data_IF_459855835105
#
_entry.id   IF_459855835105
#
_cell.length_a   1.000
_cell.length_b   1.000
_cell.length_c   1.000
_cell.angle_alpha   90.00
_cell.angle_beta   90.00
_cell.angle_gamma   90.00
#
_symmetry.space_group_name_H-M   'P 1'
#
loop_
_entity.id
_entity.type
_entity.pdbx_description
1 polymer ?
#
# COMPACT_ATOMS: atom_id res chain seq x y z
N UNK A 1 -0.06 3.18 73.48
CA UNK A 1 0.31 2.03 73.15
C UNK A 1 -0.11 1.58 72.04
N UNK A 2 1.06 1.63 71.13
CA UNK A 2 0.78 1.47 69.38
C UNK A 2 1.96 0.40 68.98
N UNK A 3 0.72 -0.71 68.62
CA UNK A 3 0.94 -2.05 67.94
C UNK A 3 1.93 -1.80 67.10
N UNK A 4 2.79 -2.42 66.73
CA UNK A 4 3.95 -2.48 65.52
C UNK A 4 3.58 -3.52 64.93
N UNK A 5 2.65 -3.11 63.71
CA UNK A 5 2.47 -4.11 62.23
C UNK A 5 3.35 -4.51 61.82
N UNK A 6 3.96 -6.28 61.58
CA UNK A 6 4.92 -6.54 61.14
C UNK A 6 5.04 -6.47 59.53
N UNK A 7 6.44 -5.90 59.37
CA UNK A 7 6.48 -5.90 57.89
C UNK A 7 6.64 -6.89 56.90
N UNK A 8 5.82 -6.52 55.91
CA UNK A 8 5.78 -8.24 54.83
C UNK A 8 7.37 -8.84 54.16
N UNK A 9 7.69 -9.92 54.39
CA UNK A 9 8.65 -10.43 53.76
C UNK A 9 8.85 -10.32 52.57
N UNK A 10 9.81 -9.65 51.52
CA UNK A 10 10.25 -9.79 50.56
C UNK A 10 10.34 -11.16 49.64
N UNK A 11 10.20 -12.25 49.93
CA UNK A 11 10.80 -13.49 49.19
C UNK A 11 9.48 -14.19 48.87
N UNK A 12 8.75 -13.56 47.88
CA UNK A 12 8.46 -14.21 46.57
C UNK A 12 8.91 -14.48 45.10
N UNK A 13 8.81 -15.41 44.53
CA UNK A 13 9.04 -15.31 42.87
C UNK A 13 7.79 -14.74 42.57
N UNK A 14 7.71 -13.53 41.35
CA UNK A 14 6.11 -13.08 40.76
C UNK A 14 5.88 -13.78 40.26
N UNK A 15 4.57 -14.17 40.68
CA UNK A 15 3.68 -14.80 39.83
C UNK A 15 3.37 -13.92 38.54
N UNK A 16 3.35 -14.89 37.29
CA UNK A 16 2.86 -14.63 35.70
C UNK A 16 2.16 -13.18 35.41
N UNK A 17 2.56 -12.20 34.76
CA UNK A 17 1.97 -11.40 34.47
C UNK A 17 0.90 -11.38 33.06
N UNK A 18 0.59 -12.65 33.01
CA UNK A 18 -0.44 -13.19 31.68
C UNK A 18 -1.77 -12.99 31.60
N UNK A 19 -2.70 -12.38 32.96
CA UNK A 19 -4.07 -12.09 33.10
C UNK A 19 -4.56 -10.82 33.01
N UNK A 20 -3.71 -9.91 32.47
CA UNK A 20 -4.27 -8.13 32.01
C UNK A 20 -4.52 -8.11 30.89
N UNK A 21 -4.19 -8.73 29.85
CA UNK A 21 -4.40 -8.77 28.28
C UNK A 21 -5.54 -9.37 27.40
N UNK A 22 -6.41 -10.44 28.75
CA UNK A 22 -7.64 -11.31 28.30
C UNK A 22 -9.02 -10.39 28.68
N UNK A 23 -8.97 -9.19 29.38
CA UNK A 23 -10.07 -8.24 29.48
C UNK A 23 -10.26 -7.68 28.40
N UNK A 24 -9.29 -6.78 27.69
CA UNK A 24 -9.83 -5.98 26.37
C UNK A 24 -10.19 -6.50 25.19
N UNK A 25 -9.47 -7.89 25.05
CA UNK A 25 -10.30 -8.51 23.75
C UNK A 25 -11.82 -8.91 23.77
N UNK A 26 -12.43 -8.90 25.01
CA UNK A 26 -13.99 -9.23 25.18
C UNK A 26 -14.64 -8.06 25.13
N UNK A 27 -14.31 -6.93 25.26
CA UNK A 27 -14.94 -5.61 24.87
C UNK A 27 -15.43 -5.43 23.39
N UNK A 28 -14.46 -5.94 23.05
CA UNK A 28 -14.65 -5.71 21.32
C UNK A 28 -15.40 -6.87 20.62
N UNK A 29 -15.49 -7.90 20.77
CA UNK A 29 -16.84 -8.24 20.20
C UNK A 29 -17.71 -8.11 20.33
N UNK A 30 -18.53 -8.04 21.13
CA UNK A 30 -19.88 -7.53 21.97
C UNK A 30 -20.94 -6.72 20.93
N UNK A 31 -19.91 -5.50 20.07
CA UNK A 31 -20.92 -4.28 19.50
C UNK A 31 -20.57 -4.38 18.00
N UNK A 32 -20.32 -5.50 17.19
CA UNK A 32 -20.40 -5.17 15.85
C UNK A 32 -21.51 -5.91 15.65
N UNK A 33 -22.29 -6.57 16.23
CA UNK A 33 -24.01 -7.50 15.06
C UNK A 33 -24.87 -6.24 15.93
N UNK A 34 -25.29 -5.51 14.85
CA UNK A 34 -26.45 -5.06 14.65
C UNK A 34 -26.19 -4.01 13.78
N UNK A 35 -26.64 -4.24 12.50
CA UNK A 35 -27.14 -3.74 11.43
C UNK A 35 -28.02 -4.40 10.43
N UNK A 36 -29.28 -3.75 10.05
CA UNK A 36 -29.75 -4.79 9.01
C UNK A 36 -29.69 -3.85 8.00
N UNK A 37 -29.38 -4.79 6.53
CA UNK A 37 -28.77 -4.33 4.94
C UNK A 37 -30.51 -3.82 4.74
N UNK A 38 -30.35 -2.03 3.84
CA UNK A 38 -31.57 -1.93 3.60
C UNK A 38 -30.89 -1.92 1.90
N UNK A 39 -31.43 -3.35 0.98
CA UNK A 39 -31.80 -2.90 0.15
C UNK A 39 -32.04 -1.55 -1.24
N UNK A 40 -31.13 -1.18 -1.71
CA UNK A 40 -31.20 0.35 -2.61
C UNK A 40 -30.94 -0.14 -3.85
N UNK A 41 -31.86 -0.84 -4.69
CA UNK A 41 -32.45 -0.63 -6.06
C UNK A 41 -32.48 0.66 -6.80
N UNK A 42 -31.17 0.94 -7.79
CA UNK A 42 -31.88 0.87 -9.16
C UNK A 42 -30.80 1.36 -10.09
N UNK A 43 -31.39 1.00 -11.58
CA UNK A 43 -30.77 2.21 -12.60
C UNK A 43 -29.80 1.80 -13.43
N UNK A 44 -29.03 0.64 -13.91
CA UNK A 44 -28.63 1.11 -15.40
C UNK A 44 -28.92 1.98 -16.41
N UNK A 45 -27.93 2.85 -16.84
CA UNK A 45 -27.90 3.50 -18.20
C UNK A 45 -27.46 3.35 -18.55
N UNK A 46 -27.99 2.94 -19.83
CA UNK A 46 -26.69 2.64 -21.33
C UNK A 46 -26.95 3.66 -22.08
N UNK A 47 -25.92 4.05 -22.40
CA UNK A 47 -25.52 5.45 -23.32
C UNK A 47 -24.78 4.47 -24.59
N UNK A 48 -25.23 4.69 -26.01
CA UNK A 48 -24.77 4.00 -26.63
C UNK A 48 -24.55 5.71 -27.54
N UNK A 49 -23.33 5.18 -27.66
CA UNK A 49 -22.22 6.39 -28.85
C UNK A 49 -22.18 5.68 -30.02
N UNK A 50 -22.61 6.41 -31.31
CA UNK A 50 -21.96 5.31 -32.49
C UNK A 50 -21.62 6.75 -33.27
N UNK A 51 -20.95 6.17 -34.31
CA UNK A 51 -19.90 6.92 -34.92
C UNK A 51 -20.43 8.05 -36.00
N UNK A 52 -19.45 8.94 -36.24
CA UNK A 52 -19.31 10.47 -37.19
C UNK A 52 -18.03 10.33 -37.72
N UNK A 53 -18.40 10.11 -38.95
CA UNK A 53 -17.68 9.21 -40.40
C UNK A 53 -17.92 10.71 -41.10
N UNK A 54 -16.97 11.50 -41.23
CA UNK A 54 -17.44 12.26 -42.03
C UNK A 54 -15.64 12.61 -43.26
N UNK A 55 -15.69 12.13 -43.94
CA UNK A 55 -14.94 12.32 -45.47
C UNK A 55 -15.24 13.86 -45.55
N UNK A 56 -13.95 14.31 -46.34
CA UNK A 56 -13.46 15.05 -46.82
C UNK A 56 -12.37 14.93 -47.71
N UNK A 57 -12.64 15.40 -49.14
CA UNK A 57 -11.98 14.64 -50.35
C UNK A 57 -10.82 16.17 -50.79
N UNK A 58 -9.47 15.66 -51.10
CA UNK A 58 -8.81 16.49 -52.00
C UNK A 58 -9.12 17.37 -53.22
N UNK A 59 -8.01 18.49 -53.31
CA UNK A 59 -8.13 19.25 -54.53
C UNK A 59 -6.57 18.54 -54.83
N UNK A 60 -6.52 18.16 -56.45
CA UNK A 60 -5.16 18.32 -56.95
C UNK A 60 -4.61 19.79 -57.48
N UNK A 61 -3.14 19.24 -56.83
CA UNK A 61 -2.23 20.57 -57.18
C UNK A 61 -1.20 20.19 -58.27
N UNK A 62 -1.04 20.33 -59.21
CA UNK A 62 -0.20 19.78 -60.44
C UNK A 62 0.83 21.34 -59.95
N UNK A 63 1.97 20.98 -60.26
CA UNK A 63 3.19 22.13 -60.32
C UNK A 63 4.65 21.34 -60.25
N UNK A 64 4.69 21.04 -61.36
CA UNK A 64 6.78 20.94 -61.94
C UNK A 64 7.54 21.84 -60.89
N UNK A 65 9.01 20.53 -60.49
CA UNK A 65 10.31 21.17 -60.64
C UNK A 65 11.24 20.36 -60.31
N UNK A 66 11.69 19.95 -61.46
CA UNK A 66 13.12 20.04 -61.52
C UNK A 66 13.75 18.98 -60.78
N UNK A 67 13.94 17.46 -61.55
CA UNK A 67 14.91 16.75 -61.65
C UNK A 67 16.82 17.26 -61.43
N UNK A 68 16.77 17.35 -60.72
CA UNK A 68 18.39 17.73 -60.59
C UNK A 68 19.20 17.28 -59.50
N UNK A 69 19.92 16.47 -60.24
CA UNK A 69 21.50 16.10 -59.33
C UNK A 69 21.27 15.22 -57.70
N UNK A 70 21.06 14.20 -57.80
CA UNK A 70 20.80 13.04 -56.72
C UNK A 70 21.99 12.34 -57.26
N UNK A 71 23.73 12.88 -57.11
CA UNK A 71 24.29 11.69 -57.02
C UNK A 71 25.79 11.74 -56.01
N UNK A 72 25.44 12.76 -54.83
CA UNK A 72 26.68 13.21 -53.99
C UNK A 72 26.12 13.59 -52.91
N UNK A 73 25.26 12.88 -52.06
CA UNK A 73 24.54 13.07 -51.09
C UNK A 73 24.10 11.39 -50.32
N UNK A 74 24.16 10.26 -51.13
CA UNK A 74 23.69 9.27 -51.01
C UNK A 74 23.94 8.41 -49.53
N UNK A 75 25.46 8.84 -48.96
CA UNK A 75 25.98 7.89 -48.05
C UNK A 75 25.51 8.62 -46.53
N UNK A 76 25.10 9.71 -47.14
CA UNK A 76 24.88 10.85 -46.02
C UNK A 76 23.60 10.35 -45.06
N UNK A 77 22.60 10.24 -46.35
CA UNK A 77 21.35 9.62 -45.87
C UNK A 77 21.08 8.41 -45.29
N UNK A 78 22.29 7.17 -46.05
CA UNK A 78 22.09 5.98 -45.50
C UNK A 78 22.59 5.68 -44.13
N UNK A 79 23.62 6.84 -43.76
CA UNK A 79 24.44 6.87 -42.41
C UNK A 79 23.57 7.25 -41.27
N UNK A 80 22.26 8.10 -41.78
CA UNK A 80 21.09 8.88 -40.66
C UNK A 80 20.31 7.93 -40.73
N UNK A 81 20.10 7.14 -41.72
CA UNK A 81 19.10 6.06 -41.63
C UNK A 81 19.52 4.91 -40.61
N UNK A 82 20.79 4.65 -40.60
CA UNK A 82 21.70 3.68 -39.76
C UNK A 82 21.21 4.26 -38.06
N UNK A 83 21.34 5.18 -38.23
CA UNK A 83 21.88 6.08 -36.75
C UNK A 83 20.16 5.85 -36.35
N UNK A 84 18.98 6.17 -37.20
CA UNK A 84 17.62 5.93 -36.73
C UNK A 84 17.27 4.78 -36.31
N UNK A 85 17.64 3.84 -36.95
CA UNK A 85 17.38 2.37 -36.96
C UNK A 85 18.30 1.88 -35.65
N UNK A 86 19.08 2.57 -35.54
CA UNK A 86 20.19 2.04 -33.76
C UNK A 86 19.04 2.69 -32.58
N UNK A 87 18.64 3.89 -32.79
CA UNK A 87 18.57 4.54 -32.11
C UNK A 87 16.59 3.94 -31.54
N UNK A 88 16.14 3.43 -32.49
CA UNK A 88 14.95 2.95 -32.60
C UNK A 88 14.88 1.24 -31.56
N UNK A 89 15.76 0.77 -32.12
CA UNK A 89 16.39 -0.64 -31.35
C UNK A 89 16.36 -0.29 -30.28
N UNK A 90 17.55 0.31 -29.58
CA UNK A 90 17.65 0.68 -28.40
C UNK A 90 16.91 1.46 -27.71
N UNK A 91 15.49 2.04 -28.49
CA UNK A 91 14.09 2.66 -27.46
C UNK A 91 13.59 1.39 -27.46
N UNK A 92 13.35 0.22 -28.32
CA UNK A 92 12.73 -0.80 -27.98
C UNK A 92 12.94 -1.55 -27.20
N UNK A 93 14.61 -1.78 -27.15
CA UNK A 93 15.38 -2.58 -26.10
C UNK A 93 15.50 -2.40 -24.92
N UNK A 94 16.13 -0.45 -24.79
CA UNK A 94 16.17 -0.26 -23.35
C UNK A 94 14.67 -0.34 -22.67
N UNK A 95 14.96 -0.94 -22.06
CA UNK A 95 13.06 -0.55 -20.78
C UNK A 95 13.93 0.93 -20.14
N UNK A 96 12.71 1.68 -20.64
CA UNK A 96 12.60 2.71 -20.27
C UNK A 96 11.73 2.81 -18.77
N UNK A 97 12.98 2.74 -17.98
CA UNK A 97 12.33 3.05 -15.90
C UNK A 97 12.35 4.14 -16.17
N UNK A 98 10.98 4.73 -16.23
CA UNK A 98 11.05 6.42 -15.91
C UNK A 98 10.59 5.84 -14.15
N UNK A 99 9.77 5.14 -14.14
CA UNK A 99 9.52 4.99 -12.68
C UNK A 99 9.74 3.77 -11.77
N UNK A 100 10.77 3.94 -10.40
CA UNK A 100 10.80 2.89 -9.73
C UNK A 100 11.40 1.02 -10.15
N UNK A 101 12.35 0.96 -9.94
CA UNK A 101 13.03 -0.62 -10.53
C UNK A 101 12.26 -1.37 -9.84
N UNK A 102 11.73 -2.11 -10.90
CA UNK A 102 10.85 -2.97 -10.25
C UNK A 102 10.34 -4.42 -11.06
N UNK A 103 10.87 -4.70 -12.69
CA UNK A 103 10.48 -5.31 -13.24
C UNK A 103 12.08 -6.11 -13.91
N UNK A 104 11.93 -7.19 -13.75
CA UNK A 104 12.75 -8.24 -14.14
C UNK A 104 12.05 -9.39 -13.22
N UNK A 105 10.59 -10.16 -14.28
CA UNK A 105 10.20 -11.32 -13.55
C UNK A 105 11.22 -12.43 -14.10
N UNK A 106 11.90 -12.56 -13.16
CA UNK A 106 12.22 -14.19 -13.19
C UNK A 106 11.14 -15.02 -12.74
N UNK A 107 10.22 -14.92 -13.73
CA UNK A 107 9.23 -16.39 -13.26
C UNK A 107 9.58 -17.89 -12.86
N UNK A 108 9.57 -18.35 -11.31
CA UNK A 108 10.30 -19.36 -10.75
C UNK A 108 9.07 -20.47 -11.73
N UNK A 109 10.27 -21.41 -12.34
CA UNK A 109 8.93 -22.40 -12.84
C UNK A 109 8.57 -23.67 -11.88
N UNK A 110 9.28 -23.42 -10.74
CA UNK A 110 8.27 -24.40 -9.63
C UNK A 110 7.62 -23.53 -8.69
N UNK A 111 6.19 -23.88 -8.56
CA UNK A 111 4.95 -23.75 -8.20
C UNK A 111 4.34 -21.98 -8.54
N UNK A 112 3.14 -22.24 -9.49
CA UNK A 112 2.63 -21.09 -10.01
C UNK A 112 1.88 -20.55 -8.80
N UNK A 113 2.41 -20.19 -7.89
CA UNK A 113 1.66 -19.14 -6.89
C UNK A 113 1.39 -17.53 -7.46
N UNK A 114 0.51 -17.76 -8.03
CA UNK A 114 -0.12 -16.01 -8.82
C UNK A 114 0.05 -15.63 -7.47
N UNK A 115 0.96 -14.35 -7.33
CA UNK A 115 0.85 -13.08 -6.23
C UNK A 115 -0.23 -11.88 -7.07
N UNK A 116 -1.01 -11.75 -6.19
CA UNK A 116 -1.61 -10.83 -6.34
C UNK A 116 -1.66 -9.28 -5.28
N UNK A 117 -2.08 -8.44 -5.85
CA UNK A 117 -2.38 -6.79 -4.77
C UNK A 117 -3.29 -7.57 -4.26
N UNK A 118 -2.77 -7.13 -2.54
CA UNK A 118 -3.56 -6.95 -1.67
C UNK A 118 -3.06 -8.53 -0.65
N UNK A 119 -2.26 -9.64 -1.31
CA UNK A 119 -1.93 -10.51 -1.05
C UNK A 119 -0.80 -10.20 0.39
N UNK A 120 -1.08 -10.81 1.55
CA UNK A 120 0.34 -11.41 2.77
C UNK A 120 0.83 -12.15 2.45
N UNK A 121 2.33 -11.66 2.09
CA UNK A 121 3.58 -12.53 2.25
C UNK A 121 4.31 -12.08 3.07
N UNK A 122 4.92 -13.44 3.87
CA UNK A 122 6.17 -13.72 4.26
C UNK A 122 7.13 -14.01 4.07
N UNK A 123 8.48 -13.82 4.83
CA UNK A 123 9.61 -14.36 4.10
C UNK A 123 10.09 -15.30 5.48
N UNK A 124 11.72 -15.76 5.48
CA UNK A 124 12.36 -16.41 6.66
C UNK A 124 11.97 -15.69 7.78
N UNK A 125 11.57 -14.64 7.79
CA UNK A 125 11.72 -13.89 9.11
C UNK A 125 9.89 -13.39 9.81
N UNK A 126 9.99 -13.19 11.00
CA UNK A 126 9.24 -12.85 11.92
C UNK A 126 8.05 -11.76 11.41
N UNK A 127 8.59 -10.64 10.16
CA UNK A 127 7.66 -9.52 9.51
C UNK A 127 6.56 -9.53 8.39
N UNK A 128 5.65 -9.54 8.19
CA UNK A 128 4.14 -9.48 7.77
C UNK A 128 4.34 -8.34 6.77
N UNK A 129 4.33 -8.83 5.54
CA UNK A 129 4.29 -7.91 4.16
C UNK A 129 3.08 -8.23 3.60
N UNK A 130 2.30 -6.41 3.01
CA UNK A 130 1.80 -6.57 2.17
C UNK A 130 2.04 -6.23 0.55
N UNK A 131 1.69 -7.11 -0.19
CA UNK A 131 1.96 -6.20 -1.63
C UNK A 131 1.04 -5.10 -1.54
N UNK A 132 1.29 -3.62 -2.37
CA UNK A 132 0.22 -2.89 -2.39
C UNK A 132 0.84 -2.26 -3.69
N UNK A 133 0.29 -2.08 -4.85
CA UNK A 133 1.15 -1.26 -6.14
C UNK A 133 2.60 -1.83 -6.30
N UNK A 134 2.72 -2.75 -6.08
CA UNK A 134 4.18 -3.55 -6.37
C UNK A 134 4.96 -3.37 -5.18
N UNK A 135 4.62 -2.80 -4.69
CA UNK A 135 5.46 -2.32 -3.03
C UNK A 135 4.94 -3.14 -1.95
N UNK A 136 6.42 -4.03 -1.10
CA UNK A 136 6.11 -4.81 0.22
C UNK A 136 5.85 -3.39 1.38
N UNK A 137 4.48 -3.47 2.08
CA UNK A 137 4.47 -2.78 2.60
C UNK A 137 4.40 -3.27 4.18
N UNK A 138 5.78 -3.05 5.31
CA UNK A 138 5.18 -3.95 6.53
C UNK A 138 4.59 -3.51 7.26
N UNK A 139 4.26 -4.47 8.30
CA UNK A 139 3.16 -3.99 9.40
C UNK A 139 4.12 -3.78 10.09
N UNK A 140 3.81 -2.22 10.96
CA UNK A 140 4.86 -1.92 11.68
C UNK A 140 4.76 -2.93 13.45
N UNK A 141 3.72 -3.20 13.62
CA UNK A 141 3.03 -3.74 14.77
C UNK A 141 2.25 -5.25 14.67
N UNK A 142 2.66 -6.08 15.29
CA UNK A 142 1.05 -7.11 15.61
C UNK A 142 0.34 -6.55 15.79
N UNK A 143 0.01 -5.61 16.86
CA UNK A 143 -1.35 -4.88 16.87
C UNK A 143 -2.12 -4.32 15.48
N UNK A 144 -1.06 -3.61 14.92
CA UNK A 144 -1.55 -3.27 13.33
C UNK A 144 -2.25 -4.37 12.47
N UNK A 145 -1.40 -5.18 12.78
CA UNK A 145 -2.45 -6.69 11.74
C UNK A 145 -3.41 -7.22 12.08
N UNK A 146 -3.34 -7.34 13.86
CA UNK A 146 -4.30 -7.59 14.00
C UNK A 146 -5.75 -7.01 13.89
N UNK A 147 -6.10 -5.60 13.98
CA UNK A 147 -6.86 -4.88 13.16
C UNK A 147 -7.55 -5.09 12.04
N UNK A 148 -6.09 -5.25 11.02
CA UNK A 148 -6.44 -5.76 9.39
C UNK A 148 -7.27 -6.57 9.51
N UNK A 149 -6.49 -8.04 10.36
CA UNK A 149 -6.90 -9.05 10.54
C UNK A 149 -8.46 -9.68 10.77
N UNK A 150 -9.13 -8.83 11.33
CA UNK A 150 -9.99 -9.12 12.33
C UNK A 150 -11.48 -7.88 11.03
N UNK A 151 -10.87 -7.56 10.45
CA UNK A 151 -11.32 -6.71 9.24
C UNK A 151 -11.49 -7.28 7.93
N UNK A 152 -10.46 -8.19 7.50
CA UNK A 152 -10.26 -8.63 6.39
C UNK A 152 -10.33 -10.02 6.36
N UNK A 153 -9.91 -10.63 7.42
CA UNK A 153 -9.42 -12.31 7.09
C UNK A 153 -8.13 -12.56 6.83
N UNK A 154 -7.23 -11.53 7.63
CA UNK A 154 -5.83 -12.39 6.86
C UNK A 154 -5.07 -13.24 6.99
N UNK A 155 -5.37 -13.70 8.09
CA UNK A 155 -4.81 -14.78 8.81
C UNK A 155 -4.88 -15.96 8.18
N UNK A 156 -5.62 -16.34 7.24
CA UNK A 156 -5.98 -17.50 6.25
C UNK A 156 -5.46 -17.46 5.01
N UNK A 157 -4.87 -16.05 4.80
CA UNK A 157 -4.27 -16.11 3.36
C UNK A 157 -2.64 -15.39 3.10
N UNK A 158 -2.12 -15.72 4.39
CA UNK A 158 -0.26 -15.52 4.90
C UNK A 158 -0.19 -16.57 3.96
N UNK A 159 0.51 -16.12 2.96
CA UNK A 159 2.03 -16.69 2.00
C UNK A 159 2.83 -16.57 2.41
N UNK A 160 3.54 -17.57 2.94
CA UNK A 160 5.43 -17.80 3.14
C UNK A 160 5.82 -17.90 1.51
N UNK A 161 6.68 -17.01 1.47
CA UNK A 161 7.92 -17.47 0.22
C UNK A 161 9.10 -16.94 0.57
N UNK A 162 9.62 -16.95 -0.15
CA UNK A 162 11.45 -17.20 -0.31
C UNK A 162 12.03 -15.36 -0.44
N UNK A 163 12.93 -15.33 0.61
CA UNK A 163 13.61 -14.26 0.64
C UNK A 163 13.99 -13.26 -0.29
N UNK A 164 14.22 -14.27 -1.43
CA UNK A 164 14.98 -14.09 -3.02
C UNK A 164 13.99 -13.55 -3.91
N UNK A 165 12.54 -13.96 -3.48
CA UNK A 165 11.21 -13.29 -4.07
C UNK A 165 10.92 -12.10 -3.26
N UNK A 166 10.85 -11.76 -2.16
CA UNK A 166 10.31 -10.57 -1.34
C UNK A 166 11.59 -9.61 -1.85
N UNK A 167 12.91 -9.80 -2.18
CA UNK A 167 13.44 -9.15 -2.69
C UNK A 167 13.31 -8.43 -3.81
N UNK A 168 12.63 -9.17 -4.99
CA UNK A 168 12.77 -8.26 -6.08
C UNK A 168 11.18 -7.20 -5.97
N UNK A 169 10.57 -7.15 -4.81
CA UNK A 169 9.59 -6.02 -4.99
C UNK A 169 10.46 -4.92 -4.62
N UNK A 170 9.87 -3.58 -4.73
CA UNK A 170 10.19 -2.74 -4.18
C UNK A 170 9.12 -1.99 -2.86
N UNK A 171 10.62 -1.75 -1.78
CA UNK A 171 10.09 -1.30 -0.38
C UNK A 171 9.43 0.29 -0.41
N UNK A 172 8.29 -0.42 0.25
CA UNK A 172 6.89 0.88 0.60
C UNK A 172 6.93 1.53 2.44
N UNK A 173 6.30 1.93 2.16
CA UNK A 173 6.12 2.88 3.21
C UNK A 173 5.15 1.54 4.26
N UNK A 174 6.04 1.89 5.47
CA UNK A 174 5.54 0.60 6.45
C UNK A 174 4.07 1.00 6.81
N UNK A 175 2.65 0.12 7.09
CA UNK A 175 1.36 0.33 7.59
C UNK A 175 1.16 0.82 9.07
N UNK A 176 0.92 1.61 9.28
CA UNK A 176 0.26 2.19 10.06
C UNK A 176 -1.09 1.99 10.37
N UNK A 177 -1.93 1.61 12.05
CA UNK A 177 -2.77 2.05 12.26
C UNK A 177 -3.44 3.48 12.95
N UNK A 178 -3.98 3.81 11.60
CA UNK A 178 -4.96 5.48 11.71
C UNK A 178 -6.16 5.52 12.07
N UNK A 179 -6.20 6.63 13.46
CA UNK A 179 -7.46 6.52 14.18
C UNK A 179 -7.53 8.07 14.24
N UNK A 180 -8.82 8.55 14.04
CA UNK A 180 -9.43 9.75 14.40
C UNK A 180 -10.90 9.44 15.04
N UNK A 181 -10.95 10.62 16.02
CA UNK A 181 -12.49 10.39 16.71
C UNK A 181 -13.09 11.88 16.30
N UNK A 182 -14.43 12.05 16.96
CA UNK A 182 -15.01 13.53 16.65
C UNK A 182 -15.04 14.68 17.79
N UNK A 183 -14.64 13.83 18.86
CA UNK A 183 -14.62 14.67 20.13
C UNK A 183 -12.85 15.21 20.66
N UNK A 184 -11.76 14.80 19.55
CA UNK A 184 -10.49 14.82 19.83
C UNK A 184 -9.58 15.55 18.43
N UNK A 185 -8.83 16.53 18.28
CA UNK A 185 -8.87 16.78 17.38
C UNK A 185 -7.32 16.16 16.86
N UNK A 186 -7.40 16.12 15.22
CA UNK A 186 -6.52 15.47 14.41
C UNK A 186 -6.46 14.04 14.21
N UNK A 187 -5.26 13.28 14.15
CA UNK A 187 -5.42 11.89 13.26
C UNK A 187 -4.06 11.36 14.16
N UNK A 188 -4.51 10.23 14.83
CA UNK A 188 -3.42 9.35 15.61
C UNK A 188 -3.03 8.11 15.55
N UNK A 189 -1.68 8.25 15.31
CA UNK A 189 -1.26 6.34 15.35
C UNK A 189 -1.44 5.91 16.42
N UNK A 190 -1.87 4.69 16.09
CA UNK A 190 -1.90 3.94 17.62
C UNK A 190 -0.50 2.65 17.58
N UNK A 191 0.24 2.87 18.54
CA UNK A 191 1.70 1.58 18.21
C UNK A 191 1.52 1.72 20.17
N UNK A 192 1.63 0.11 19.70
CA UNK A 192 2.63 -0.52 21.25
C UNK A 192 1.36 0.27 22.45
N UNK A 193 -0.04 0.48 22.16
CA UNK A 193 -0.74 0.67 23.28
C UNK A 193 -0.80 1.99 23.69
N UNK A 194 -0.09 2.92 22.75
CA UNK A 194 0.13 4.17 23.15
C UNK A 194 -0.48 5.25 21.64
N UNK A 195 -0.75 6.13 21.86
CA UNK A 195 -1.48 7.04 20.74
C UNK A 195 -0.49 8.33 20.59
N UNK A 196 -0.23 8.46 19.37
CA UNK A 196 0.73 9.27 19.13
C UNK A 196 0.32 10.23 17.91
N UNK A 197 -0.20 11.57 18.29
CA UNK A 197 -0.54 12.33 17.94
C UNK A 197 0.88 13.03 16.61
N UNK A 198 -0.28 12.76 15.49
CA UNK A 198 0.08 13.21 14.00
C UNK A 198 0.26 14.92 13.79
N UNK A 199 1.13 15.32 13.86
CA UNK A 199 1.30 16.74 13.20
C UNK A 199 1.53 16.77 11.71
N UNK A 200 0.08 17.50 11.41
CA UNK A 200 -0.04 17.72 9.72
C UNK A 200 -0.43 16.77 9.05
N UNK A 201 -0.78 17.14 8.24
CA UNK A 201 -1.87 15.87 6.87
C UNK A 201 -1.00 15.25 6.10
N UNK A 202 -0.73 14.06 6.75
CA UNK A 202 0.13 12.75 5.75
C UNK A 202 -0.67 12.61 4.59
N UNK A 203 0.45 12.40 3.55
CA UNK A 203 0.00 11.80 2.14
C UNK A 203 -0.13 10.53 2.39
N UNK A 204 -1.54 10.56 2.38
CA UNK A 204 -2.58 8.99 2.97
C UNK A 204 -2.80 9.05 1.55
N UNK A 205 -2.01 7.49 0.73
CA UNK A 205 -2.04 7.32 -0.48
C UNK A 205 -3.74 7.22 -0.59
N UNK A 206 -3.98 7.80 -1.73
CA UNK A 206 -5.51 7.90 -1.91
C UNK A 206 -6.12 6.54 -1.88
N UNK A 207 -5.84 5.81 -3.05
CA UNK A 207 -5.96 4.38 -3.35
C UNK A 207 -5.33 3.45 -2.22
N UNK A 208 -4.84 3.51 -1.22
CA UNK A 208 -4.19 2.81 -0.35
C UNK A 208 -5.59 2.58 0.93
N UNK A 209 -5.88 1.15 0.70
CA UNK A 209 -6.76 1.02 1.52
C UNK A 209 -6.35 0.96 3.32
N UNK A 210 -4.80 0.77 3.03
CA UNK A 210 -3.96 0.07 4.40
C UNK A 210 -3.84 1.19 5.02
N UNK A 211 -3.76 2.72 4.98
CA UNK A 211 -3.17 3.74 5.71
C UNK A 211 -4.79 4.46 5.81
N UNK A 212 -6.15 4.38 5.77
CA UNK A 212 -7.34 4.89 6.05
C UNK A 212 -7.29 4.98 7.27
N UNK A 213 -7.62 6.35 7.65
CA UNK A 213 -7.66 6.65 9.22
C UNK A 213 -9.35 6.47 9.19
N UNK A 214 -8.98 5.96 10.39
CA UNK A 214 -10.43 4.78 11.30
C UNK A 214 -10.93 5.79 12.25
N UNK A 215 -12.35 5.79 11.91
CA UNK A 215 -12.99 6.22 12.99
C UNK A 215 -13.34 5.40 14.20
N UNK A 216 -12.82 5.72 15.36
CA UNK A 216 -12.87 4.82 16.57
C UNK A 216 -14.03 5.75 17.55
N UNK A 217 -14.63 4.95 18.92
CA UNK A 217 -14.68 5.91 20.09
C UNK A 217 -13.81 6.81 20.50
N UNK A 218 -13.96 7.82 20.69
CA UNK A 218 -13.70 8.72 22.13
C UNK A 218 -13.40 8.37 23.29
N UNK A 219 -13.55 7.24 23.56
CA UNK A 219 -13.85 6.99 24.96
C UNK A 219 -12.45 6.07 24.93
N UNK A 220 -12.56 5.44 23.64
CA UNK A 220 -11.16 4.35 23.66
C UNK A 220 -9.51 4.88 23.74
N UNK A 221 -10.04 6.19 22.55
CA UNK A 221 -8.61 7.39 22.17
C UNK A 221 -8.70 7.72 23.34
N UNK A 222 -9.08 8.46 24.48
CA UNK A 222 -8.78 9.00 25.43
C UNK A 222 -7.87 8.24 26.49
N UNK A 223 -8.28 6.76 26.69
CA UNK A 223 -7.67 6.12 27.82
C UNK A 223 -6.46 5.81 27.05
N UNK A 224 -6.20 5.78 26.03
CA UNK A 224 -4.89 5.33 25.59
C UNK A 224 -3.66 5.91 26.32
N UNK A 225 -2.21 5.93 26.38
CA UNK A 225 -1.39 6.86 26.67
C UNK A 225 -0.71 7.33 25.68
N UNK A 226 -0.64 8.62 25.81
CA UNK A 226 0.27 9.81 24.79
C UNK A 226 1.46 9.38 24.67
N UNK A 227 1.82 8.98 23.74
CA UNK A 227 3.44 9.10 23.19
C UNK A 227 3.70 9.91 23.10
N UNK A 228 5.02 10.58 22.29
CA UNK A 228 5.99 11.59 21.57
C UNK A 228 4.72 12.11 20.40
N UNK A 229 4.75 13.23 20.05
CA UNK A 229 4.30 14.34 18.81
C UNK A 229 5.39 13.60 17.78
N UNK A 230 4.55 12.90 16.43
CA UNK A 230 5.54 12.33 15.82
C UNK A 230 5.17 13.73 14.45
N UNK A 231 6.72 13.94 13.96
CA UNK A 231 6.62 15.05 12.83
C UNK A 231 6.32 14.52 11.94
N UNK A 232 5.32 15.10 10.64
CA UNK A 232 5.07 14.36 9.45
C UNK A 232 6.25 13.90 8.61
N UNK A 233 7.54 14.49 8.99
CA UNK A 233 8.74 13.93 7.81
C UNK A 233 9.73 13.31 8.94
N UNK A 234 9.21 11.68 8.52
CA UNK A 234 10.16 10.94 8.76
C UNK A 234 11.24 10.52 7.33
N UNK A 235 12.41 11.52 7.51
CA UNK A 235 13.09 11.30 6.17
C UNK A 235 14.01 9.77 5.80
#
# INVERSE_FOLDING_TARGET
>A
MYKQTPLPDLTQPAKNPERSNVVIKQQYTDSIERQPHSMGSLTSTEVIMSPDVSHQSTPLREGDQDVSSSHLKQGRIVGQLLIILVVLVLLVNVPISYQGGGLAQVVPESRSTIIREGMILRGSGPDLYVLDNYQLRRFNTLETFDYFDNRYHLSGRIQTVDDDLLAQFGQGPSIRYLARCQGLPGIYILEKGQKYLLEGMLPISPDSRWDRVNLISCHILRNLPDGPSIPEKVE
#
